data_IF_908034772212
#
_entry.id   IF_908034772212
#
_cell.length_a   1.000
_cell.length_b   1.000
_cell.length_c   1.000
_cell.angle_alpha   90.00
_cell.angle_beta   90.00
_cell.angle_gamma   90.00
#
_symmetry.space_group_name_H-M   'P 1'
#
loop_
_entity.id
_entity.type
_entity.pdbx_description
1 polymer ?
#
# COMPACT_ATOMS: atom_id res chain seq x y z
N UNK A 1 21.91 18.89 26.19
CA UNK A 1 21.70 18.49 24.94
C UNK A 1 20.23 17.72 25.07
N UNK A 2 19.44 18.65 24.35
CA UNK A 2 18.14 17.62 24.72
C UNK A 2 17.82 17.28 23.28
N UNK A 3 17.61 15.39 23.20
CA UNK A 3 17.75 14.46 21.81
C UNK A 3 16.48 15.07 21.47
N UNK A 4 16.14 15.65 20.27
CA UNK A 4 15.01 16.29 19.59
C UNK A 4 14.34 14.82 19.47
N UNK A 5 12.87 14.59 19.48
CA UNK A 5 11.85 13.67 19.15
C UNK A 5 12.06 12.98 17.87
N UNK A 6 12.55 11.64 17.88
CA UNK A 6 12.67 10.87 16.57
C UNK A 6 11.63 11.22 15.94
N UNK A 7 11.40 11.51 14.96
CA UNK A 7 10.13 11.87 13.93
C UNK A 7 10.09 10.56 13.20
N UNK A 8 8.86 10.06 13.26
CA UNK A 8 8.37 8.59 12.78
C UNK A 8 8.42 9.39 11.31
N UNK A 9 8.52 8.63 9.95
CA UNK A 9 8.59 8.40 8.95
C UNK A 9 8.31 7.67 8.02
N UNK A 10 7.93 8.33 6.72
CA UNK A 10 7.05 7.37 5.67
C UNK A 10 7.72 7.87 4.26
N UNK A 11 7.61 6.74 2.86
CA UNK A 11 7.46 7.28 2.24
C UNK A 11 6.25 6.36 1.17
N UNK A 12 6.24 6.73 0.17
CA UNK A 12 5.03 6.08 -0.47
C UNK A 12 5.52 5.64 -2.01
N UNK A 13 5.45 4.60 -2.47
CA UNK A 13 5.63 4.26 -3.97
C UNK A 13 4.07 4.01 -4.46
N UNK A 14 4.43 4.79 -5.67
CA UNK A 14 2.79 4.30 -6.41
C UNK A 14 3.35 3.95 -7.82
N UNK A 15 3.00 2.53 -8.42
CA UNK A 15 3.16 2.16 -8.91
C UNK A 15 2.27 1.95 -10.21
N UNK A 16 2.98 2.08 -11.21
CA UNK A 16 1.50 2.21 -12.89
C UNK A 16 2.14 3.00 -13.54
N UNK A 17 2.10 2.67 -14.76
CA UNK A 17 2.75 3.02 -15.93
C UNK A 17 1.70 4.44 -16.30
N UNK A 18 0.32 3.99 -15.80
CA UNK A 18 -0.80 4.98 -16.30
C UNK A 18 -0.69 6.22 -16.15
N UNK A 19 -0.43 6.67 -14.25
CA UNK A 19 0.15 7.85 -13.68
C UNK A 19 1.07 8.32 -14.24
N UNK A 20 2.65 7.36 -14.92
CA UNK A 20 3.79 7.84 -15.79
C UNK A 20 3.58 8.63 -17.04
N UNK A 21 2.70 8.15 -17.53
CA UNK A 21 2.16 8.92 -18.82
C UNK A 21 1.66 9.81 -18.45
N UNK A 22 0.87 10.18 -17.64
CA UNK A 22 -0.17 11.20 -17.66
C UNK A 22 -1.93 10.97 -17.71
N UNK A 23 -1.82 9.53 -18.03
CA UNK A 23 -3.45 9.29 -18.27
C UNK A 23 -4.28 8.59 -16.79
N UNK A 24 -3.66 8.74 -15.72
CA UNK A 24 -4.34 9.06 -14.49
C UNK A 24 -3.36 9.78 -13.93
N UNK A 25 -4.46 11.02 -13.04
CA UNK A 25 -3.24 11.70 -12.22
C UNK A 25 -3.95 10.94 -10.62
N UNK A 26 -2.58 10.88 -9.44
CA UNK A 26 -2.24 10.15 -8.70
C UNK A 26 -3.74 10.87 -7.77
N UNK A 27 -4.23 10.47 -6.79
CA UNK A 27 -4.57 11.13 -5.72
C UNK A 27 -4.96 10.76 -4.65
N UNK A 28 -4.00 9.10 -4.07
CA UNK A 28 -3.48 8.86 -3.08
C UNK A 28 -2.51 8.98 -2.27
N UNK A 29 -1.72 9.95 -2.95
CA UNK A 29 -0.19 10.25 -2.05
C UNK A 29 -0.88 11.57 -1.03
N UNK A 30 -1.77 12.24 -1.47
CA UNK A 30 -2.33 13.70 -0.83
C UNK A 30 -3.21 13.23 0.49
N UNK A 31 -3.65 12.16 -0.16
CA UNK A 31 -4.78 11.16 1.00
C UNK A 31 -3.72 10.33 2.08
N UNK A 32 -2.71 9.88 1.52
CA UNK A 32 -2.47 8.76 2.54
C UNK A 32 -1.14 10.01 3.57
N UNK A 33 -0.73 10.84 2.81
CA UNK A 33 0.29 11.67 3.40
C UNK A 33 -0.71 12.91 4.57
N UNK A 34 -1.41 13.08 4.79
CA UNK A 34 -2.64 14.03 5.47
C UNK A 34 -2.87 12.81 6.43
N UNK A 35 -3.53 11.79 5.97
CA UNK A 35 -3.61 10.78 7.23
C UNK A 35 -2.33 10.54 8.30
N UNK A 36 -1.55 10.53 7.91
CA UNK A 36 -0.21 10.23 8.63
C UNK A 36 0.14 11.14 9.13
N UNK A 37 -0.22 12.53 8.38
CA UNK A 37 0.21 13.76 9.61
C UNK A 37 -0.64 13.92 10.49
N UNK A 38 -2.04 13.33 10.49
CA UNK A 38 -3.12 13.22 12.03
C UNK A 38 -2.28 12.64 13.18
N UNK A 39 -1.37 11.56 12.71
CA UNK A 39 -0.84 10.92 13.79
C UNK A 39 0.70 10.99 14.26
N UNK A 40 1.37 11.87 13.16
CA UNK A 40 2.85 12.61 13.58
C UNK A 40 3.53 11.84 12.67
N UNK A 41 3.17 10.63 11.75
CA UNK A 41 3.80 10.12 10.66
C UNK A 41 4.04 11.08 9.75
N UNK A 42 5.87 11.44 9.50
CA UNK A 42 5.89 12.30 8.12
C UNK A 42 5.84 11.87 6.68
N UNK A 43 5.29 11.84 5.78
CA UNK A 43 5.74 11.47 4.29
C UNK A 43 6.95 12.19 3.89
N UNK A 44 7.79 11.61 3.88
CA UNK A 44 9.11 12.07 3.94
C UNK A 44 9.59 11.77 1.74
N UNK A 45 9.39 11.08 1.35
CA UNK A 45 9.54 10.34 0.14
C UNK A 45 8.22 10.19 -0.63
N UNK A 46 8.40 10.53 -2.01
CA UNK A 46 6.95 9.57 -2.60
C UNK A 46 7.47 9.12 -4.22
N UNK A 47 7.32 8.07 -4.97
CA UNK A 47 7.96 7.78 -6.06
C UNK A 47 7.09 7.32 -6.93
N UNK A 48 6.97 7.22 -8.51
CA UNK A 48 6.20 7.08 -9.32
C UNK A 48 6.95 6.33 -10.07
N UNK A 49 6.52 5.30 -10.25
CA UNK A 49 7.65 4.05 -10.65
C UNK A 49 6.58 3.52 -11.68
N UNK A 50 7.52 2.33 -12.51
CA UNK A 50 6.69 1.74 -13.55
C UNK A 50 6.05 0.47 -12.85
N UNK A 51 5.22 -0.80 -13.88
CA UNK A 51 4.98 -1.73 -13.45
C UNK A 51 6.24 -2.45 -14.07
N UNK A 52 7.27 -2.65 -13.13
CA UNK A 52 8.59 -3.49 -13.82
C UNK A 52 9.04 -4.02 -12.51
N UNK A 53 9.23 -5.39 -12.24
CA UNK A 53 9.47 -5.86 -11.29
C UNK A 53 10.89 -5.75 -10.22
N UNK A 54 11.78 -5.61 -11.11
CA UNK A 54 13.55 -5.41 -11.10
C UNK A 54 13.41 -3.84 -10.54
N UNK A 55 12.60 -2.98 -11.03
CA UNK A 55 12.36 -1.50 -10.07
C UNK A 55 11.39 -1.41 -9.21
N UNK A 56 10.23 -2.12 -8.64
CA UNK A 56 9.77 -2.44 -7.51
C UNK A 56 10.56 -3.12 -6.80
N UNK A 57 11.37 -3.84 -7.16
CA UNK A 57 12.00 -4.69 -5.76
C UNK A 57 12.99 -3.73 -4.91
N UNK A 58 14.39 -2.44 -6.05
CA UNK A 58 14.71 -1.99 -5.83
C UNK A 58 14.41 -0.48 -4.89
N UNK A 59 12.85 -0.52 -5.27
CA UNK A 59 12.47 0.79 -4.82
C UNK A 59 11.97 0.56 -3.80
N UNK A 60 11.30 -0.57 -3.03
CA UNK A 60 10.81 -1.14 -2.10
C UNK A 60 12.37 -1.24 -1.12
N UNK A 61 12.92 -1.84 -1.47
CA UNK A 61 14.27 -2.68 -0.78
C UNK A 61 15.23 -1.07 -0.56
N UNK A 62 15.14 -0.28 -1.04
CA UNK A 62 16.01 1.52 -0.86
C UNK A 62 15.07 1.26 0.28
N UNK A 63 13.65 1.70 0.36
CA UNK A 63 12.58 2.97 1.07
C UNK A 63 12.79 2.37 2.22
N UNK A 64 12.56 1.09 2.23
CA UNK A 64 11.78 0.19 3.59
C UNK A 64 13.00 0.34 5.02
N UNK A 65 14.51 0.56 3.96
CA UNK A 65 15.69 0.49 4.90
C UNK A 65 15.93 1.94 5.39
N UNK A 66 15.48 2.86 5.08
CA UNK A 66 15.37 4.39 5.31
C UNK A 66 14.32 4.83 6.16
N UNK A 67 12.91 4.14 6.19
CA UNK A 67 11.70 4.58 6.51
C UNK A 67 11.25 3.88 7.80
N UNK A 68 10.31 4.51 8.76
CA UNK A 68 9.62 3.55 9.46
C UNK A 68 8.75 2.63 9.04
N UNK A 69 7.63 3.15 7.87
CA UNK A 69 6.75 2.97 7.07
C UNK A 69 6.84 3.14 5.97
N UNK A 70 6.27 1.65 4.60
CA UNK A 70 6.66 2.41 3.40
C UNK A 70 5.28 2.17 2.63
N UNK A 71 4.33 2.89 1.95
CA UNK A 71 3.35 2.48 1.46
C UNK A 71 2.97 2.17 -0.17
N UNK A 72 2.63 0.96 -0.20
CA UNK A 72 2.30 0.98 -2.21
C UNK A 72 1.23 1.04 -2.22
N UNK A 73 0.90 1.43 -4.04
CA UNK A 73 -0.40 1.98 -4.27
C UNK A 73 -0.49 1.45 -5.74
N UNK A 74 -1.17 0.20 -5.95
CA UNK A 74 -1.50 0.09 -7.67
C UNK A 74 -0.65 -1.34 -7.86
N UNK A 75 -1.09 -2.25 -8.71
CA UNK A 75 -0.27 -3.46 -9.19
C UNK A 75 -0.52 -4.66 -8.50
N UNK A 76 -1.73 -4.49 -7.85
CA UNK A 76 -2.32 -6.04 -7.01
C UNK A 76 -3.66 -6.31 -7.70
N UNK A 77 -4.12 -5.62 -9.17
CA UNK A 77 -5.24 -6.26 -9.19
C UNK A 77 -5.60 -7.55 -9.84
N UNK A 78 -6.09 -8.04 -10.83
CA UNK A 78 -6.38 -9.33 -11.65
C UNK A 78 -5.81 -9.50 -12.96
N UNK A 79 -5.27 -8.15 -12.88
CA UNK A 79 -4.22 -8.62 -14.69
C UNK A 79 -2.73 -8.96 -14.83
N UNK A 80 -2.49 -9.18 -16.06
CA UNK A 80 -1.44 -10.18 -16.02
C UNK A 80 0.13 -8.59 -15.56
N UNK A 81 -0.63 -7.22 -15.54
CA UNK A 81 0.19 -6.14 -15.59
C UNK A 81 0.63 -6.23 -13.59
N UNK A 82 -0.41 -6.44 -13.28
CA UNK A 82 -0.41 -6.13 -11.82
C UNK A 82 0.51 -7.39 -11.26
N UNK A 83 1.66 -6.73 -11.12
CA UNK A 83 3.13 -7.24 -10.51
C UNK A 83 3.51 -7.02 -8.97
N UNK A 84 2.66 -6.12 -8.36
CA UNK A 84 3.32 -5.80 -7.14
C UNK A 84 3.54 -6.78 -6.30
N UNK A 85 2.50 -7.72 -6.38
CA UNK A 85 2.38 -8.84 -4.90
C UNK A 85 3.82 -9.81 -5.21
N UNK A 86 4.43 -9.77 -7.12
CA UNK A 86 5.32 -11.03 -6.92
C UNK A 86 6.19 -9.86 -6.62
N UNK A 87 6.69 -8.92 -7.05
CA UNK A 87 7.84 -7.96 -6.74
C UNK A 87 8.02 -7.40 -5.13
N UNK A 88 6.88 -7.47 -4.80
CA UNK A 88 7.32 -7.69 -2.86
C UNK A 88 7.99 -9.09 -2.24
N UNK A 89 7.43 -9.88 -2.77
CA UNK A 89 7.68 -11.30 -2.50
C UNK A 89 9.23 -11.82 -2.95
N UNK A 90 9.48 -11.05 -4.02
CA UNK A 90 10.64 -11.29 -4.73
C UNK A 90 11.86 -10.22 -3.55
N UNK A 91 11.29 -8.96 -2.98
CA UNK A 91 12.34 -8.10 -2.57
C UNK A 91 12.43 -8.71 -0.94
N UNK A 92 11.36 -9.43 -0.42
CA UNK A 92 11.52 -10.03 0.81
C UNK A 92 12.02 -11.55 0.50
N UNK A 93 12.27 -12.31 -0.34
CA UNK A 93 13.00 -13.11 -0.78
C UNK A 93 11.94 -14.64 -0.19
N UNK A 94 10.59 -14.61 -0.13
CA UNK A 94 9.62 -15.25 0.24
C UNK A 94 8.76 -15.96 -0.87
N UNK A 95 8.63 -17.10 -0.84
CA UNK A 95 7.39 -17.31 -1.45
C UNK A 95 6.26 -16.45 -2.00
N UNK A 96 5.32 -16.21 -3.09
CA UNK A 96 3.88 -15.99 -3.14
C UNK A 96 2.85 -17.19 -3.49
N UNK A 97 2.19 -16.89 -2.36
CA UNK A 97 1.16 -18.50 -2.61
C UNK A 97 -0.34 -17.66 -2.43
N UNK A 98 -1.11 -18.73 -2.51
CA UNK A 98 -2.70 -18.44 -2.45
C UNK A 98 -3.34 -18.17 -0.97
N UNK A 99 -3.26 -17.34 -0.62
CA UNK A 99 -3.63 -17.52 1.05
C UNK A 99 -5.09 -17.96 1.00
N UNK A 100 -5.36 -18.77 1.85
CA UNK A 100 -6.73 -18.95 2.28
C UNK A 100 -7.94 -18.69 2.78
N UNK A 101 -7.33 -17.98 3.45
CA UNK A 101 -8.71 -16.78 3.75
C UNK A 101 -9.29 -15.69 2.79
N UNK A 102 -8.51 -15.24 1.78
CA UNK A 102 -8.17 -14.20 0.49
C UNK A 102 -8.72 -15.69 -0.25
N UNK A 103 -8.46 -16.50 -0.40
CA UNK A 103 -9.24 -17.62 -1.53
C UNK A 103 -10.52 -17.74 -1.09
N UNK A 104 -11.08 -17.46 0.38
CA UNK A 104 -12.14 -18.18 0.75
C UNK A 104 -13.37 -16.89 0.96
N UNK A 105 -12.85 -15.55 0.68
CA UNK A 105 -13.32 -14.45 0.68
C UNK A 105 -13.65 -13.65 -0.90
N UNK A 106 -12.53 -13.97 -1.50
CA UNK A 106 -12.70 -13.97 -2.71
C UNK A 106 -14.17 -14.47 -3.80
N UNK A 107 -13.92 -16.41 -3.10
CA UNK A 107 -14.85 -16.81 -3.57
C UNK A 107 -16.48 -16.67 -3.47
N UNK A 108 -16.70 -16.26 -1.90
CA UNK A 108 -18.03 -15.98 -1.75
C UNK A 108 -18.38 -14.67 -2.19
N UNK A 109 -17.20 -13.60 -2.34
CA UNK A 109 -17.69 -12.43 -2.90
C UNK A 109 -18.29 -12.86 -4.45
N UNK A 110 -17.52 -13.29 -5.50
CA UNK A 110 -17.86 -13.80 -6.80
C UNK A 110 -19.28 -14.70 -6.72
N UNK A 111 -19.43 -15.56 -5.69
CA UNK A 111 -20.38 -16.50 -6.06
C UNK A 111 -21.70 -15.85 -5.20
N UNK A 112 -21.60 -14.69 -4.33
CA UNK A 112 -22.78 -13.45 -4.11
C UNK A 112 -22.91 -13.05 -5.56
N UNK A 113 -22.42 -12.77 -6.45
CA UNK A 113 -22.54 -11.83 -7.93
C UNK A 113 -22.86 -12.76 -9.15
N UNK A 114 -23.23 -14.23 -8.79
CA UNK A 114 -23.01 -15.22 -9.63
C UNK A 114 -21.99 -15.03 -10.91
N UNK A 115 -21.11 -14.47 -10.49
CA UNK A 115 -19.66 -14.68 -11.31
C UNK A 115 -18.60 -15.82 -11.26
N UNK A 116 -17.77 -15.63 -12.02
CA UNK A 116 -16.84 -16.53 -12.21
C UNK A 116 -15.42 -16.17 -11.42
N UNK A 117 -14.97 -17.35 -10.40
CA UNK A 117 -13.67 -17.48 -10.23
C UNK A 117 -12.85 -17.63 -10.51
N UNK A 118 -12.53 -17.29 -11.62
CA UNK A 118 -11.43 -17.31 -12.47
C UNK A 118 -10.14 -17.07 -12.23
N UNK A 119 -8.98 -17.81 -12.87
CA UNK A 119 -7.90 -17.80 -12.42
C UNK A 119 -7.46 -16.52 -12.63
N UNK A 120 -7.71 -15.58 -13.51
CA UNK A 120 -7.40 -14.57 -13.24
C UNK A 120 -7.45 -13.53 -11.92
N UNK A 121 -9.16 -13.47 -11.59
CA UNK A 121 -8.82 -13.28 -10.25
C UNK A 121 -8.92 -14.25 -8.94
N UNK A 122 -8.49 -15.04 -9.26
CA UNK A 122 -7.79 -15.81 -8.06
C UNK A 122 -6.01 -15.17 -8.16
N UNK A 123 -5.66 -14.59 -8.82
CA UNK A 123 -4.58 -13.81 -8.51
C UNK A 123 -4.50 -12.73 -7.49
N UNK A 124 -5.59 -12.22 -7.77
CA UNK A 124 -5.75 -11.05 -6.19
C UNK A 124 -5.52 -11.41 -4.86
N UNK A 125 -5.72 -13.18 -4.96
CA UNK A 125 -5.35 -13.97 -3.70
C UNK A 125 -3.96 -14.60 -3.46
N UNK A 126 -3.31 -14.08 -4.17
CA UNK A 126 -1.68 -14.03 -3.60
C UNK A 126 -0.49 -13.68 -3.21
N UNK A 127 -0.32 -13.76 -1.90
CA UNK A 127 -0.23 -13.25 -0.49
C UNK A 127 1.45 -13.32 -0.30
N UNK A 128 2.35 -12.90 -0.44
CA UNK A 128 3.86 -13.02 -0.09
C UNK A 128 3.80 -14.05 1.27
N UNK A 129 4.19 -14.78 1.38
CA UNK A 129 4.30 -16.01 2.85
C UNK A 129 4.87 -15.07 4.06
N UNK A 130 4.57 -15.14 5.12
CA UNK A 130 4.53 -14.10 6.10
C UNK A 130 3.48 -12.74 6.17
N UNK A 131 2.79 -12.59 5.24
CA UNK A 131 2.43 -11.01 5.42
C UNK A 131 1.15 -11.53 5.99
N UNK A 132 0.59 -10.22 6.55
CA UNK A 132 -1.22 -10.11 7.05
C UNK A 132 -2.13 -9.49 6.34
N UNK A 133 -2.69 -9.72 6.27
CA UNK A 133 -3.96 -9.41 5.18
C UNK A 133 -4.39 -7.99 5.82
N UNK A 134 -4.63 -7.02 4.67
CA UNK A 134 -5.33 -5.47 4.68
C UNK A 134 -6.90 -5.67 4.01
N UNK A 135 -7.70 -5.65 5.18
CA UNK A 135 -8.87 -5.45 4.75
C UNK A 135 -9.47 -4.76 3.68
N UNK A 136 -10.05 -5.22 2.79
CA UNK A 136 -10.79 -4.06 1.67
C UNK A 136 -12.58 -4.33 1.48
N UNK A 137 -13.48 -3.62 2.32
CA UNK A 137 -14.52 -3.59 2.21
C UNK A 137 -15.42 -3.38 0.92
N UNK A 138 -14.57 -2.99 0.01
CA UNK A 138 -14.81 -2.18 -0.99
C UNK A 138 -15.33 -3.38 -1.97
N UNK A 139 -14.10 -4.05 -2.34
CA UNK A 139 -14.48 -5.11 -3.54
C UNK A 139 -13.65 -6.55 -2.96
N UNK A 140 -13.63 -6.63 -1.67
CA UNK A 140 -12.87 -8.18 -0.93
C UNK A 140 -11.53 -8.06 -1.19
N UNK A 141 -10.93 -7.42 -2.79
CA UNK A 141 -9.26 -8.27 -2.96
C UNK A 141 -8.48 -7.71 -2.13
N UNK A 142 -7.94 -8.03 -1.06
CA UNK A 142 -7.41 -7.56 0.11
C UNK A 142 -5.97 -7.06 -0.41
N UNK A 143 -5.37 -6.24 0.86
CA UNK A 143 -3.86 -5.62 0.64
C UNK A 143 -3.12 -6.45 1.54
N UNK A 144 -1.97 -6.42 1.38
CA UNK A 144 -1.39 -7.38 2.90
C UNK A 144 -0.25 -6.13 3.10
N UNK A 145 0.36 -6.63 4.31
CA UNK A 145 1.23 -6.07 4.91
C UNK A 145 2.52 -6.80 5.13
N UNK A 146 3.89 -6.84 5.13
CA UNK A 146 4.69 -7.90 5.35
C UNK A 146 5.88 -6.56 5.98
N UNK A 147 6.67 -7.07 6.84
CA UNK A 147 7.07 -6.12 7.79
C UNK A 147 7.07 -4.36 8.07
N UNK A 148 7.30 -3.69 7.35
CA UNK A 148 6.83 -1.87 7.41
C UNK A 148 6.58 -1.68 5.81
N UNK A 149 6.50 -2.63 5.55
CA UNK A 149 5.86 -2.33 4.13
C UNK A 149 4.21 -2.72 3.60
N UNK A 150 3.43 -1.48 3.19
CA UNK A 150 2.28 -1.72 3.36
C UNK A 150 1.49 -1.70 2.02
N UNK A 151 1.06 -2.93 1.57
CA UNK A 151 0.50 -2.79 0.18
C UNK A 151 -0.97 -2.43 0.07
N UNK A 152 -0.96 -1.63 -0.86
CA UNK A 152 -2.40 -1.02 -1.11
C UNK A 152 -3.10 -1.33 -2.45
N UNK A 153 -4.91 -1.43 -2.94
CA UNK A 153 -4.82 -0.90 -4.35
C UNK A 153 -4.41 0.70 -4.81
N UNK A 154 -4.21 0.96 -6.28
CA UNK A 154 -4.12 2.35 -7.06
C UNK A 154 -5.96 2.91 -6.20
N UNK A 155 -6.99 1.98 -6.81
CA UNK A 155 -8.05 2.69 -6.93
C UNK A 155 -8.17 3.64 -5.81
N UNK A 156 -8.47 4.85 -5.61
CA UNK A 156 -9.00 6.48 -4.83
C UNK A 156 -9.68 5.45 -3.41
N UNK A 157 -10.80 4.99 -3.84
CA UNK A 157 -12.18 4.45 -3.12
C UNK A 157 -11.29 3.25 -2.17
N UNK A 158 -10.63 2.41 -2.56
CA UNK A 158 -10.37 0.95 -1.96
C UNK A 158 -9.28 1.39 -0.93
N UNK A 159 -8.30 2.25 -1.36
CA UNK A 159 -6.93 2.62 -1.06
C UNK A 159 -7.48 3.42 0.64
N UNK A 160 -8.59 4.56 0.34
CA UNK A 160 -8.92 4.92 1.46
C UNK A 160 -10.02 4.52 2.22
N UNK A 161 -10.65 2.85 2.27
CA UNK A 161 -10.90 2.65 3.15
C UNK A 161 -9.39 1.41 4.06
N UNK A 162 -8.73 0.71 3.09
CA UNK A 162 -7.18 0.25 3.12
C UNK A 162 -6.76 0.85 4.43
N UNK A 163 -6.93 2.05 4.06
CA UNK A 163 -6.01 3.15 4.58
C UNK A 163 -6.89 3.40 6.70
N UNK A 164 -8.21 3.34 6.25
CA UNK A 164 -8.91 3.54 7.62
C UNK A 164 -9.00 2.52 8.31
N UNK A 165 -8.29 1.24 8.25
CA UNK A 165 -8.36 -0.60 8.75
C UNK A 165 -6.85 -0.06 8.96
N UNK A 166 -5.61 0.21 8.11
CA UNK A 166 -4.15 0.39 9.17
C UNK A 166 -3.88 1.47 9.97
N UNK A 167 -4.76 2.66 9.50
CA UNK A 167 -3.96 3.73 10.75
C UNK A 167 -4.16 3.74 12.40
N UNK A 168 -5.15 2.76 12.53
CA UNK A 168 -5.43 2.75 14.15
C UNK A 168 -4.02 1.69 14.86
N UNK A 169 -3.60 0.92 13.61
CA UNK A 169 -2.48 -0.17 13.50
C UNK A 169 -0.84 0.82 13.78
N UNK A 170 -0.96 1.97 13.21
CA UNK A 170 0.45 2.78 13.24
C UNK A 170 0.72 3.32 14.59
N UNK A 171 2.12 3.42 14.82
CA UNK A 171 2.80 4.30 15.58
C UNK A 171 2.95 5.17 15.24
N UNK A 172 2.51 6.59 15.65
CA UNK A 172 2.62 7.53 15.74
C UNK A 172 3.50 8.52 16.01
N UNK A 173 4.20 9.28 15.44
CA UNK A 173 4.94 10.90 16.28
C UNK A 173 4.17 11.52 17.36
N UNK A 174 5.01 12.88 17.78
CA UNK A 174 4.74 13.95 17.92
C UNK A 174 4.06 14.82 17.28
N UNK A 175 2.52 15.30 17.06
CA UNK A 175 2.27 15.80 16.26
C UNK A 175 2.55 17.14 15.95
N UNK A 176 3.09 17.64 14.92
CA UNK A 176 3.58 19.20 14.69
C UNK A 176 2.30 19.85 14.77
N UNK A 177 2.16 20.92 15.53
CA UNK A 177 0.61 22.15 15.51
C UNK A 177 1.18 22.93 14.75
N UNK A 178 0.88 23.46 13.67
CA UNK A 178 1.47 24.37 12.73
C UNK A 178 0.56 25.83 13.67
N UNK A 179 0.96 26.48 14.24
CA UNK A 179 0.69 27.99 14.69
C UNK A 179 0.15 28.67 13.50
N UNK A 180 -0.41 28.80 13.06
CA UNK A 180 -0.26 29.95 11.45
C UNK A 180 -0.58 31.45 12.23
N UNK A 181 0.45 32.38 12.90
CA UNK A 181 0.45 33.69 13.07
C UNK A 181 0.41 34.52 12.28
N UNK A 182 -0.59 35.16 12.25
CA UNK A 182 -1.55 36.00 11.09
C UNK A 182 -0.90 37.42 11.63
N UNK A 183 0.26 38.00 10.99
CA UNK A 183 0.50 39.20 11.67
C UNK A 183 -0.28 40.45 10.80
N UNK A 184 -1.18 41.21 11.56
CA UNK A 184 -1.89 42.35 10.73
C UNK A 184 -1.25 43.45 10.61
#
# INVERSE_FOLDING_TARGET
MSAQPKSVTAAMIIIGNEVLSGRTQDKNLAFVAQMLGEIGVDMQEAWIIPDVLETVVASVNELRARHDYVFTSGGIGPTHDDITADSIAAAFEVKLEKHPLAMQALQAHYDAQEADFNEARQRMARIPEGASLIENPVSTAPGFKIDNVYVMAGVPKILQAMMENILPTLKGGETLSSITVTSS
#
